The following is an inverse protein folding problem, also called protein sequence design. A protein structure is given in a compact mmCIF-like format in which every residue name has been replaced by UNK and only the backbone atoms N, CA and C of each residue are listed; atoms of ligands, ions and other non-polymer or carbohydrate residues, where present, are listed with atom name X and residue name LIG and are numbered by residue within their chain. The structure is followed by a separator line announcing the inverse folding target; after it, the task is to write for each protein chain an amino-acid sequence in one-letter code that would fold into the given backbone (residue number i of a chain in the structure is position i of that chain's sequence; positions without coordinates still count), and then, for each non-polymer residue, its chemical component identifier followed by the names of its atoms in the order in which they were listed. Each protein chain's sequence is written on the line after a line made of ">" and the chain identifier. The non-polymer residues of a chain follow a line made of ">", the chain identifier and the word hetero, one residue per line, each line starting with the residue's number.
data_IF_445088306768
#
_entry.id   IF_445088306768
#
_cell.length_a   1.000
_cell.length_b   1.000
_cell.length_c   1.000
_cell.angle_alpha   90.00
_cell.angle_beta   90.00
_cell.angle_gamma   90.00
#
_symmetry.space_group_name_H-M   'P 1'
#
loop_
_entity.id
_entity.type
_entity.pdbx_description
1 polymer ?
#
# COMPACT_ATOMS: atom_id res chain seq x y z
N UNK A 1 -6.41 9.22 -28.60
CA UNK A 1 -7.54 9.17 -27.30
C UNK A 1 -8.07 8.95 -27.92
N UNK A 2 -9.41 9.15 -28.71
CA UNK A 2 -10.70 8.14 -29.42
C UNK A 2 -9.85 6.90 -29.57
N UNK A 3 -9.03 6.83 -30.58
CA UNK A 3 -8.65 4.99 -30.73
C UNK A 3 -7.76 4.37 -29.81
N UNK A 4 -7.81 5.38 -28.47
CA UNK A 4 -7.51 4.43 -27.25
C UNK A 4 -8.64 3.91 -26.81
N UNK A 5 -9.79 5.29 -26.69
CA UNK A 5 -10.89 4.90 -25.90
C UNK A 5 -11.91 3.58 -26.32
N UNK A 6 -11.43 3.68 -28.29
CA UNK A 6 -12.33 2.99 -29.07
C UNK A 6 -11.77 1.31 -28.47
N UNK A 7 -10.59 1.51 -28.72
CA UNK A 7 -9.58 -0.26 -28.54
C UNK A 7 -10.00 -0.94 -27.04
N UNK A 8 -9.89 0.36 -25.74
CA UNK A 8 -9.98 -0.31 -24.71
C UNK A 8 -11.40 -0.47 -24.60
N UNK A 9 -12.43 -0.19 -25.07
CA UNK A 9 -13.89 -0.46 -25.13
C UNK A 9 -14.44 -2.11 -25.79
N UNK A 10 -13.60 -1.92 -27.19
CA UNK A 10 -13.55 -3.27 -27.57
C UNK A 10 -13.10 -4.20 -26.85
N UNK A 11 -11.70 -4.00 -26.76
CA UNK A 11 -10.87 -5.31 -25.66
C UNK A 11 -12.25 -5.78 -24.50
N UNK A 12 -12.50 -4.85 -24.16
CA UNK A 12 -12.98 -4.87 -22.49
C UNK A 12 -14.70 -5.84 -22.96
N UNK A 13 -15.11 -5.56 -24.26
CA UNK A 13 -16.35 -5.54 -24.52
C UNK A 13 -16.62 -7.15 -24.87
N UNK A 14 -15.13 -7.33 -25.96
CA UNK A 14 -14.96 -9.16 -26.61
C UNK A 14 -14.37 -9.86 -25.33
N UNK A 15 -13.52 -9.49 -24.60
CA UNK A 15 -13.20 -9.96 -23.19
C UNK A 15 -14.63 -10.74 -22.77
N UNK A 16 -15.64 -10.17 -22.24
CA UNK A 16 -16.95 -10.02 -21.72
C UNK A 16 -16.97 -11.45 -22.23
N UNK A 17 -17.77 -10.91 -23.62
CA UNK A 17 -18.49 -11.86 -24.37
C UNK A 17 -17.37 -13.44 -24.51
N UNK A 18 -16.55 -13.35 -24.51
CA UNK A 18 -15.59 -14.67 -24.34
C UNK A 18 -15.26 -15.34 -23.37
N UNK A 19 -16.28 -14.91 -21.53
CA UNK A 19 -16.35 -15.14 -20.85
C UNK A 19 -15.23 -14.93 -19.80
N UNK A 20 -13.73 -13.79 -20.43
CA UNK A 20 -12.92 -13.73 -19.49
C UNK A 20 -13.14 -12.41 -18.54
N UNK A 21 -12.59 -12.50 -17.77
CA UNK A 21 -13.10 -11.00 -16.40
C UNK A 21 -11.60 -10.17 -16.00
N UNK A 22 -11.47 -9.22 -15.56
CA UNK A 22 -10.37 -9.03 -15.62
C UNK A 22 -10.05 -8.28 -13.78
N UNK A 23 -11.34 -8.88 -12.97
CA UNK A 23 -11.16 -8.90 -12.01
C UNK A 23 -10.95 -10.26 -11.11
N UNK A 24 -11.01 -11.02 -10.18
CA UNK A 24 -11.03 -12.50 -8.92
C UNK A 24 -11.69 -11.68 -7.79
N UNK A 25 -12.10 -12.60 -6.88
CA UNK A 25 -12.90 -12.67 -5.75
C UNK A 25 -11.41 -13.84 -4.94
N UNK A 26 -10.66 -13.02 -3.79
CA UNK A 26 -10.33 -14.13 -2.94
C UNK A 26 -11.40 -14.84 -2.06
N UNK A 27 -10.95 -16.04 -1.21
CA UNK A 27 -11.74 -16.59 -0.66
C UNK A 27 -11.91 -16.25 0.81
N UNK A 28 -11.66 -15.06 1.17
CA UNK A 28 -12.14 -14.11 1.96
C UNK A 28 -13.53 -13.15 1.88
N UNK A 29 -13.32 -12.46 0.52
CA UNK A 29 -14.39 -11.99 -0.04
C UNK A 29 -13.71 -10.31 -0.41
N UNK A 30 -12.52 -10.85 -0.32
CA UNK A 30 -11.55 -9.93 -0.82
C UNK A 30 -11.79 -9.27 -2.70
N UNK A 31 -11.59 -8.21 -3.37
CA UNK A 31 -12.04 -8.25 -4.57
C UNK A 31 -10.41 -7.67 -5.07
N UNK A 32 -10.26 -8.14 -5.91
CA UNK A 32 -8.57 -8.06 -6.50
C UNK A 32 -8.70 -7.98 -8.07
N UNK A 33 -7.47 -7.38 -8.44
CA UNK A 33 -6.97 -7.86 -10.19
C UNK A 33 -6.57 -9.26 -10.68
N UNK A 34 -7.27 -9.46 -11.58
CA UNK A 34 -6.51 -10.68 -12.01
C UNK A 34 -4.80 -10.99 -11.70
N UNK A 35 -4.26 -9.81 -12.01
CA UNK A 35 -3.06 -10.40 -11.43
C UNK A 35 -2.03 -9.39 -12.55
N UNK A 36 -0.68 -9.96 -12.55
CA UNK A 36 0.45 -8.98 -13.82
C UNK A 36 0.13 -9.28 -14.90
N UNK A 37 0.12 -8.18 -16.03
CA UNK A 37 0.56 -8.37 -17.19
C UNK A 37 -0.90 -7.01 -17.75
N UNK A 38 -0.99 -6.28 -16.57
CA UNK A 38 -1.49 -4.78 -17.69
C UNK A 38 -0.17 -3.95 -17.40
N UNK A 39 0.78 -4.19 -18.52
CA UNK A 39 1.66 -3.09 -18.38
C UNK A 39 1.41 -2.14 -19.11
N UNK A 40 1.48 -1.24 -18.87
CA UNK A 40 0.99 0.47 -19.77
C UNK A 40 2.34 0.79 -19.97
N UNK A 41 2.27 1.10 -21.58
CA UNK A 41 3.61 0.88 -22.23
C UNK A 41 3.48 2.10 -23.06
N UNK A 42 4.60 3.27 -23.67
CA UNK A 42 4.66 4.24 -23.67
C UNK A 42 6.28 4.38 -24.89
N UNK A 43 6.14 4.96 -26.23
CA UNK A 43 6.64 4.76 -27.29
C UNK A 43 6.40 5.52 -28.53
N UNK A 44 7.18 5.10 -29.81
CA UNK A 44 6.69 5.67 -30.84
C UNK A 44 6.68 4.46 -31.60
N UNK A 45 5.99 4.47 -32.75
CA UNK A 45 6.23 3.54 -33.92
C UNK A 45 7.29 3.13 -34.31
N UNK A 46 8.42 4.25 -34.31
CA UNK A 46 9.66 3.33 -34.22
C UNK A 46 10.34 4.12 -33.20
N UNK A 47 11.84 3.65 -32.88
CA UNK A 47 12.72 4.28 -32.02
C UNK A 47 13.21 5.57 -31.60
N UNK A 48 13.09 5.77 -33.05
CA UNK A 48 13.82 7.62 -33.48
C UNK A 48 12.27 8.16 -33.08
N UNK A 49 10.71 7.70 -32.92
CA UNK A 49 9.84 8.45 -33.02
C UNK A 49 9.44 8.53 -31.07
N UNK A 50 10.13 8.11 -30.38
CA UNK A 50 10.41 7.58 -28.72
C UNK A 50 10.61 8.92 -28.10
N UNK A 51 9.41 9.41 -27.34
CA UNK A 51 9.68 10.66 -26.29
C UNK A 51 11.10 10.62 -25.71
N UNK A 52 11.42 9.18 -25.26
CA UNK A 52 12.27 9.13 -23.94
C UNK A 52 13.83 8.66 -24.79
N UNK A 53 13.73 8.33 -25.50
CA UNK A 53 15.00 8.27 -26.44
C UNK A 53 15.09 9.42 -27.02
N UNK A 54 14.59 10.37 -27.55
CA UNK A 54 14.57 12.21 -28.02
C UNK A 54 14.88 12.75 -26.61
N UNK A 55 14.36 13.24 -25.61
CA UNK A 55 14.33 13.83 -24.45
C UNK A 55 14.82 12.37 -23.35
N UNK A 56 16.09 12.12 -23.22
CA UNK A 56 16.22 11.48 -21.91
C UNK A 56 16.04 11.90 -20.26
N UNK A 57 15.61 13.27 -20.18
CA UNK A 57 15.27 13.92 -19.37
C UNK A 57 13.70 13.61 -18.70
N UNK A 58 13.04 13.21 -19.63
CA UNK A 58 12.00 12.77 -19.56
C UNK A 58 11.85 11.46 -18.75
N UNK A 59 12.53 10.86 -18.84
CA UNK A 59 12.61 8.87 -18.29
C UNK A 59 13.52 9.66 -16.42
N UNK A 60 13.91 10.57 -16.06
CA UNK A 60 14.12 11.09 -15.13
C UNK A 60 13.33 11.60 -14.88
N UNK A 61 12.64 12.70 -15.17
CA UNK A 61 11.45 13.06 -14.92
C UNK A 61 10.31 12.44 -14.18
N UNK A 62 10.06 11.20 -14.78
CA UNK A 62 9.09 10.53 -14.43
C UNK A 62 9.41 9.21 -13.42
N UNK A 63 11.10 9.03 -13.52
CA UNK A 63 11.57 8.48 -12.19
C UNK A 63 11.29 8.90 -10.95
N UNK A 64 11.93 10.42 -11.01
CA UNK A 64 12.16 10.98 -9.47
C UNK A 64 10.50 11.72 -9.32
N UNK A 65 9.59 11.85 -10.07
CA UNK A 65 8.41 12.28 -9.53
C UNK A 65 7.57 11.19 -8.94
N UNK A 66 7.98 9.63 -9.88
CA UNK A 66 7.13 8.41 -8.67
C UNK A 66 8.07 8.10 -7.81
N UNK A 67 9.09 8.78 -7.79
CA UNK A 67 10.12 8.35 -6.21
C UNK A 67 9.30 9.48 -5.05
N UNK A 68 8.93 10.76 -5.27
CA UNK A 68 8.24 11.16 -4.76
C UNK A 68 7.15 11.12 -4.36
N UNK A 69 6.27 10.49 -4.90
CA UNK A 69 4.85 10.16 -4.61
C UNK A 69 4.93 8.37 -4.85
N UNK A 70 4.85 8.27 -3.46
CA UNK A 70 4.45 6.66 -3.49
C UNK A 70 3.31 6.12 -3.76
N UNK A 71 2.43 6.94 -3.67
CA UNK A 71 0.74 6.71 -3.82
C UNK A 71 0.91 6.29 -5.31
N UNK A 72 1.95 6.54 -6.88
CA UNK A 72 1.12 6.29 -7.97
C UNK A 72 2.23 4.68 -8.02
N UNK A 73 2.76 4.37 -7.06
CA UNK A 73 2.80 2.84 -6.90
C UNK A 73 2.25 2.43 -6.39
N UNK A 74 1.31 2.64 -5.34
CA UNK A 74 0.92 1.86 -4.36
C UNK A 74 -0.91 1.59 -4.70
N UNK A 75 -1.28 2.75 -5.04
CA UNK A 75 -2.80 2.73 -5.38
C UNK A 75 -2.79 2.04 -6.70
N UNK A 76 -2.24 1.26 -7.06
CA UNK A 76 -2.24 1.21 -8.70
C UNK A 76 -1.58 -0.20 -8.80
N UNK A 77 -0.90 -0.90 -8.09
CA UNK A 77 -0.33 -2.12 -7.60
C UNK A 77 -1.22 -3.03 -7.18
N UNK A 78 -0.68 -4.43 -7.48
CA UNK A 78 -1.50 -5.68 -6.95
C UNK A 78 -0.98 -5.62 -5.26
N UNK A 79 -1.50 -6.80 -5.03
CA UNK A 79 -1.36 -7.46 -3.68
C UNK A 79 -0.06 -7.83 -3.29
N UNK A 80 0.52 -7.78 -3.98
CA UNK A 80 2.65 -7.75 -3.74
C UNK A 80 3.09 -6.48 -4.58
N UNK A 81 3.25 -6.45 -3.32
CA UNK A 81 4.24 -5.28 -3.16
C UNK A 81 5.66 -5.49 -2.28
N UNK A 82 6.60 -4.69 -2.60
CA UNK A 82 7.91 -4.59 -2.08
C UNK A 82 8.97 -5.03 -2.37
N UNK A 83 10.53 -4.99 -1.97
CA UNK A 83 11.58 -5.59 -2.91
C UNK A 83 11.64 -6.44 -3.89
N UNK A 84 10.96 -7.69 -3.32
CA UNK A 84 10.68 -8.89 -3.88
C UNK A 84 9.74 -8.55 -4.60
N UNK A 85 8.94 -7.97 -4.86
CA UNK A 85 7.90 -7.92 -6.07
C UNK A 85 7.73 -8.26 -7.69
N UNK A 86 6.85 -8.21 -8.19
CA UNK A 86 6.98 -8.52 -9.98
C UNK A 86 7.60 -7.00 -10.28
N UNK A 87 7.61 -6.00 -9.56
CA UNK A 87 7.78 -4.48 -10.23
C UNK A 87 8.25 -3.74 -8.34
N UNK A 88 8.68 -4.14 -8.07
CA UNK A 88 9.41 -2.98 -6.90
C UNK A 88 9.77 -1.31 -7.47
N UNK A 89 9.37 -0.77 -6.66
CA UNK A 89 10.20 0.77 -6.84
C UNK A 89 11.49 0.83 -7.13
N UNK A 90 11.73 1.70 -7.13
CA UNK A 90 13.24 2.23 -7.40
C UNK A 90 14.23 2.22 -5.69
N UNK A 91 13.25 2.78 -4.67
CA UNK A 91 14.01 2.94 -4.00
C UNK A 91 13.24 1.59 -2.51
N UNK A 92 12.48 0.58 -3.16
CA UNK A 92 12.13 -0.30 -2.01
C UNK A 92 12.93 -1.77 -2.05
N UNK A 93 14.22 -1.61 -2.30
CA UNK A 93 15.56 -2.37 -1.87
C UNK A 93 16.95 -2.24 -1.42
N UNK A 94 17.49 -1.34 -2.35
CA UNK A 94 18.81 -1.23 -1.87
C UNK A 94 19.09 0.00 -1.44
N UNK A 95 19.80 0.51 -0.32
CA UNK A 95 19.64 2.09 0.28
C UNK A 95 20.23 2.81 -0.29
N UNK A 96 21.85 2.38 -1.33
CA UNK A 96 22.46 3.12 -2.07
C UNK A 96 21.76 3.38 -3.38
N UNK A 97 20.96 2.34 -3.95
CA UNK A 97 20.48 2.51 -5.09
C UNK A 97 19.97 4.23 -5.48
N UNK A 98 19.32 4.92 -4.71
CA UNK A 98 19.27 6.55 -4.69
C UNK A 98 20.19 6.93 -4.80
N UNK A 99 21.40 7.12 -4.22
CA UNK A 99 22.39 7.53 -4.30
C UNK A 99 23.24 7.50 -5.79
N UNK A 100 23.50 6.26 -6.31
CA UNK A 100 23.85 5.49 -8.03
C UNK A 100 22.96 6.43 -9.03
N UNK A 101 21.57 6.54 -8.79
CA UNK A 101 20.51 7.20 -9.51
C UNK A 101 20.63 8.35 -9.58
N UNK A 102 20.95 9.34 -8.61
CA UNK A 102 21.78 10.96 -8.89
C UNK A 102 23.28 11.34 -9.11
N UNK A 103 23.67 9.98 -9.19
CA UNK A 103 24.88 9.95 -10.62
C UNK A 103 24.67 9.66 -12.25
N UNK A 104 23.99 8.67 -11.76
CA UNK A 104 22.93 8.72 -13.12
C UNK A 104 22.58 9.96 -13.85
N UNK A 105 21.62 10.55 -13.11
CA UNK A 105 20.72 11.57 -13.28
C UNK A 105 21.96 12.65 -14.07
N UNK A 106 23.03 12.60 -13.35
CA UNK A 106 24.17 14.11 -14.10
C UNK A 106 25.21 13.66 -14.79
N UNK A 107 24.51 12.39 -15.48
CA UNK A 107 25.16 12.10 -16.33
C UNK A 107 23.93 12.08 -17.90
N UNK A 108 22.51 12.48 -17.44
CA UNK A 108 21.81 12.34 -18.79
C UNK A 108 21.90 13.98 -19.60
N UNK A 109 22.31 13.99 -20.80
CA UNK A 109 22.32 15.29 -21.97
C UNK A 109 21.40 16.09 -21.44
N UNK A 110 21.15 17.33 -21.90
CA UNK A 110 20.51 18.39 -21.07
C UNK A 110 20.18 18.73 -22.72
N UNK A 111 21.00 19.00 -23.84
CA UNK A 111 20.36 19.13 -25.00
C UNK A 111 21.41 18.13 -26.18
N UNK A 112 21.26 18.71 -27.44
CA UNK A 112 22.01 18.12 -28.89
C UNK A 112 22.17 16.74 -28.73
N UNK A 113 22.72 16.10 -29.63
CA UNK A 113 22.30 15.14 -30.09
C UNK A 113 22.99 13.92 -29.45
N UNK A 114 21.35 12.91 -28.88
CA UNK A 114 21.57 11.71 -27.91
C UNK A 114 21.17 10.57 -28.60
N UNK A 115 22.54 9.62 -28.85
CA UNK A 115 22.58 8.54 -29.15
C UNK A 115 21.21 7.41 -28.38
N UNK A 116 20.59 6.96 -28.96
CA UNK A 116 19.24 6.06 -28.39
C UNK A 116 19.82 5.05 -27.46
N UNK A 117 21.35 4.63 -27.71
CA UNK A 117 21.74 3.70 -26.64
C UNK A 117 22.10 3.89 -25.34
N UNK A 118 22.55 5.49 -25.30
CA UNK A 118 22.83 6.04 -23.99
C UNK A 118 21.79 5.97 -23.20
N UNK A 119 20.49 6.31 -23.32
CA UNK A 119 19.57 6.55 -22.27
C UNK A 119 19.35 5.26 -21.90
N UNK A 120 19.45 4.00 -22.32
CA UNK A 120 19.30 2.42 -21.85
C UNK A 120 20.35 2.26 -20.93
N UNK A 121 21.64 2.63 -21.44
CA UNK A 121 22.92 2.18 -20.75
C UNK A 121 22.88 2.93 -19.50
N UNK A 122 22.60 4.40 -19.50
CA UNK A 122 22.30 5.43 -17.94
C UNK A 122 21.88 4.44 -16.81
N UNK A 123 20.24 4.23 -17.27
CA UNK A 123 19.81 3.41 -15.97
C UNK A 123 19.84 1.83 -16.06
N UNK A 124 19.92 1.06 -16.94
CA UNK A 124 19.62 -0.24 -17.08
C UNK A 124 19.94 -1.07 -15.51
N UNK A 125 21.10 -0.81 -15.14
CA UNK A 125 21.77 -1.89 -13.91
C UNK A 125 21.04 -1.02 -12.94
N UNK A 126 20.26 0.59 -12.74
CA UNK A 126 19.50 0.91 -11.54
C UNK A 126 17.85 0.70 -11.71
N UNK A 127 17.19 0.30 -13.04
CA UNK A 127 16.12 -0.08 -13.20
C UNK A 127 15.86 -1.37 -12.88
N UNK A 128 16.40 -2.56 -11.94
CA UNK A 128 16.36 -3.42 -11.78
C UNK A 128 15.72 -3.61 -10.54
N UNK A 129 15.40 -5.18 -10.21
CA UNK A 129 15.00 -5.98 -9.08
C UNK A 129 16.42 -5.72 -8.36
N UNK A 130 15.78 -6.67 -7.08
CA UNK A 130 17.38 -6.64 -6.04
C UNK A 130 18.25 -8.03 -6.61
N UNK A 131 17.75 -8.86 -7.62
CA UNK A 131 18.55 -9.88 -8.24
C UNK A 131 19.02 -9.27 -9.68
N UNK A 132 19.07 -8.22 -9.90
CA UNK A 132 19.57 -7.66 -11.21
C UNK A 132 18.62 -7.50 -12.48
N UNK A 133 17.21 -8.32 -12.47
CA UNK A 133 16.72 -8.03 -13.36
C UNK A 133 15.89 -6.93 -13.83
N UNK A 134 15.88 -6.47 -15.19
CA UNK A 134 15.88 -5.23 -15.00
C UNK A 134 14.23 -5.80 -16.21
N UNK A 135 13.49 -6.71 -16.30
CA UNK A 135 12.23 -7.12 -16.35
C UNK A 135 11.31 -6.91 -15.16
N UNK A 136 11.98 -6.50 -13.77
CA UNK A 136 11.03 -6.91 -12.27
C UNK A 136 11.64 -5.28 -12.35
N UNK A 137 11.60 -4.24 -13.05
CA UNK A 137 10.84 -2.85 -12.21
C UNK A 137 9.89 -2.33 -12.43
N UNK A 138 9.56 -1.32 -11.45
CA UNK A 138 8.44 -0.52 -12.23
C UNK A 138 8.84 0.21 -13.41
N UNK A 139 9.50 0.84 -13.45
CA UNK A 139 9.94 0.93 -14.81
C UNK A 139 10.86 0.01 -15.61
N UNK A 140 10.23 -0.57 -16.04
CA UNK A 140 10.66 -1.44 -17.24
C UNK A 140 11.67 -1.10 -18.76
N UNK A 141 13.05 -1.08 -19.04
CA UNK A 141 13.93 -0.44 -19.78
C UNK A 141 13.62 -1.60 -20.91
N UNK A 142 13.70 -3.00 -20.62
CA UNK A 142 14.13 -3.83 -21.68
C UNK A 142 13.29 -3.82 -23.05
N UNK A 143 12.68 -3.18 -23.10
CA UNK A 143 12.04 -2.83 -24.54
C UNK A 143 12.53 -1.35 -25.33
N UNK A 144 13.31 -0.75 -24.43
CA UNK A 144 13.73 0.55 -24.41
C UNK A 144 14.78 0.90 -25.43
N UNK A 145 15.64 0.47 -25.05
CA UNK A 145 17.32 0.30 -26.51
C UNK A 145 18.07 -0.71 -25.92
N UNK A 146 17.62 -1.74 -25.71
CA UNK A 146 18.64 -2.90 -24.96
C UNK A 146 19.78 -3.48 -25.54
N UNK A 147 21.25 -3.10 -24.99
CA UNK A 147 22.16 -3.74 -26.40
C UNK A 147 22.31 -5.03 -26.46
N UNK A 148 21.40 -5.93 -25.59
CA UNK A 148 21.24 -7.74 -25.53
C UNK A 148 20.65 -7.88 -26.74
N UNK A 149 19.97 -7.50 -27.12
CA UNK A 149 19.27 -7.85 -28.56
C UNK A 149 18.60 -7.02 -29.69
N UNK A 150 18.42 -7.23 -31.08
CA UNK A 150 17.55 -6.27 -31.58
C UNK A 150 16.26 -6.33 -31.67
N UNK A 151 15.44 -7.04 -30.76
CA UNK A 151 14.25 -6.98 -30.18
C UNK A 151 13.48 -6.29 -29.30
N UNK A 152 15.07 -5.58 -28.42
CA UNK A 152 14.86 -4.82 -26.97
C UNK A 152 15.23 -3.56 -27.61
N UNK A 153 14.87 -3.01 -28.76
CA UNK A 153 15.18 -1.65 -29.33
C UNK A 153 14.07 -1.28 -30.10
N UNK A 154 13.44 -1.37 -29.30
CA UNK A 154 11.90 -0.85 -29.48
C UNK A 154 11.04 0.95 -28.96
N UNK A 155 12.52 1.19 -28.66
CA UNK A 155 12.16 2.96 -28.05
C UNK A 155 10.86 3.05 -26.83
N UNK A 156 10.28 1.66 -26.31
CA UNK A 156 9.81 1.48 -25.41
C UNK A 156 9.61 1.68 -23.71
N UNK A 157 9.28 2.09 -22.66
CA UNK A 157 9.00 1.79 -21.36
C UNK A 157 7.71 1.35 -21.03
N UNK A 158 8.09 0.36 -20.03
CA UNK A 158 6.89 -0.31 -19.56
C UNK A 158 6.64 -0.17 -18.07
N UNK A 159 5.71 0.32 -17.90
CA UNK A 159 4.61 0.46 -16.45
C UNK A 159 4.32 -0.51 -15.59
N UNK A 160 5.12 -1.60 -15.32
CA UNK A 160 4.60 -2.64 -14.88
C UNK A 160 3.81 -2.58 -13.71
N UNK A 161 3.92 -1.96 -12.63
CA UNK A 161 3.63 -1.81 -11.31
C UNK A 161 2.13 -1.38 -11.51
N UNK A 162 1.20 -1.26 -12.40
CA UNK A 162 -0.16 -1.51 -12.63
C UNK A 162 -0.67 -2.95 -13.06
N UNK A 163 -2.01 -2.99 -11.58
CA UNK A 163 -2.56 -4.37 -12.11
C UNK A 163 -3.70 -4.06 -12.83
N UNK A 164 -4.31 -4.71 -13.47
CA UNK A 164 -5.76 -4.72 -14.60
C UNK A 164 -7.03 -4.17 -13.14
N UNK A 165 -7.37 -3.61 -13.71
CA UNK A 165 -8.74 -2.67 -13.04
C UNK A 165 -9.83 -3.14 -13.72
N UNK A 166 -10.72 -3.79 -12.29
CA UNK A 166 -12.15 -4.10 -13.00
C UNK A 166 -13.05 -3.50 -14.31
N UNK A 167 -12.42 -2.32 -14.31
CA UNK A 167 -13.30 -0.92 -15.44
C UNK A 167 -12.49 -0.76 -16.39
N UNK A 168 -13.48 -0.56 -17.28
CA UNK A 168 -12.33 -0.15 -18.59
C UNK A 168 -12.56 1.52 -18.80
N UNK A 169 -13.20 2.05 -18.00
CA UNK A 169 -13.05 3.26 -17.10
C UNK A 169 -11.79 3.94 -16.61
N UNK A 170 -11.81 3.16 -15.51
CA UNK A 170 -10.16 2.75 -14.32
C UNK A 170 -9.25 2.68 -15.36
N UNK A 171 -8.98 2.04 -16.34
CA UNK A 171 -7.66 1.44 -17.20
C UNK A 171 -7.53 2.92 -18.19
N UNK A 172 -8.64 3.54 -18.68
CA UNK A 172 -8.20 4.67 -19.55
C UNK A 172 -8.27 6.03 -18.81
N UNK A 173 -8.61 5.71 -16.89
CA UNK A 173 -7.68 6.58 -15.88
C UNK A 173 -6.37 6.95 -16.15
N UNK A 174 -5.69 5.97 -15.64
CA UNK A 174 -4.27 5.04 -15.35
C UNK A 174 -3.73 5.62 -16.66
N UNK A 175 -4.17 5.35 -17.75
CA UNK A 175 -3.69 5.95 -18.97
C UNK A 175 -3.85 7.74 -19.32
N UNK A 176 -4.87 8.22 -19.08
CA UNK A 176 -5.13 9.56 -19.45
C UNK A 176 -3.50 9.96 -17.79
N UNK A 177 -3.66 9.63 -16.93
CA UNK A 177 -2.64 10.24 -15.59
C UNK A 177 -1.19 10.37 -16.29
N UNK A 178 -1.19 8.95 -16.47
CA UNK A 178 0.27 8.83 -17.31
C UNK A 178 0.88 9.69 -18.38
N UNK A 179 -0.23 10.47 -19.32
CA UNK A 179 -0.70 11.07 -20.60
C UNK A 179 -0.04 12.29 -19.98
N UNK A 180 -0.65 12.63 -18.92
CA UNK A 180 -1.28 14.02 -18.28
C UNK A 180 -0.14 14.31 -18.16
N UNK A 181 1.69 13.58 -17.32
CA UNK A 181 2.07 13.51 -16.95
C UNK A 181 3.44 13.21 -17.75
N UNK A 182 3.26 12.91 -18.50
CA UNK A 182 4.35 12.74 -19.71
C UNK A 182 4.37 14.37 -20.50
N UNK A 183 3.13 14.88 -20.39
CA UNK A 183 2.44 15.82 -21.54
C UNK A 183 3.28 17.07 -20.31
N UNK A 184 3.38 17.00 -19.31
CA UNK A 184 3.56 17.91 -18.09
C UNK A 184 4.79 18.08 -18.21
N UNK A 185 5.76 16.79 -18.47
CA UNK A 185 7.24 16.80 -18.24
C UNK A 185 7.64 17.00 -19.61
N UNK A 186 7.41 17.24 -20.48
CA UNK A 186 7.73 17.55 -22.05
C UNK A 186 8.15 18.20 -22.02
N UNK A 187 6.78 19.88 -21.23
CA UNK A 187 6.72 20.78 -21.83
C UNK A 187 7.99 21.76 -20.44
N UNK A 188 8.06 21.20 -19.50
CA UNK A 188 8.91 21.16 -18.00
C UNK A 188 9.13 20.42 -17.45
N UNK A 189 10.53 19.88 -17.77
CA UNK A 189 11.23 18.32 -16.83
C UNK A 189 10.91 18.35 -15.27
N UNK A 190 10.88 17.62 -14.95
CA UNK A 190 11.10 17.69 -13.01
C UNK A 190 12.19 17.30 -12.84
N UNK A 191 12.96 18.12 -12.78
CA UNK A 191 14.30 17.99 -11.86
C UNK A 191 14.75 18.49 -10.56
N UNK A 192 14.05 17.37 -9.22
CA UNK A 192 14.41 17.88 -8.00
C UNK A 192 15.60 16.20 -7.49
N UNK A 193 15.94 16.99 -6.13
CA UNK A 193 16.86 16.05 -5.69
C UNK A 193 15.74 14.75 -4.96
N UNK A 194 16.37 13.62 -5.22
CA UNK A 194 15.51 12.38 -4.68
C UNK A 194 15.22 12.52 -3.42
N UNK A 195 14.17 12.09 -2.61
CA UNK A 195 13.99 11.79 -1.24
C UNK A 195 14.30 11.04 -0.39
N UNK A 196 14.86 10.64 1.03
CA UNK A 196 15.21 9.61 1.54
C UNK A 196 14.23 9.12 2.25
N UNK A 197 13.56 8.62 1.95
CA UNK A 197 11.88 8.15 2.49
C UNK A 197 12.32 6.77 3.49
N UNK A 198 12.75 6.11 3.39
CA UNK A 198 13.55 4.79 3.89
C UNK A 198 12.18 3.82 4.78
N UNK A 199 12.16 4.05 6.19
CA UNK A 199 10.93 3.21 6.41
C UNK A 199 9.65 3.86 6.83
N UNK A 200 9.66 5.04 6.03
CA UNK A 200 8.12 5.77 5.91
C UNK A 200 7.56 5.03 4.71
N UNK A 201 7.83 4.59 4.04
CA UNK A 201 7.07 4.62 2.62
C UNK A 201 6.42 2.62 3.10
N UNK A 202 7.17 2.16 3.79
CA UNK A 202 6.00 1.04 4.72
C UNK A 202 5.75 1.01 5.85
N UNK A 203 5.43 2.27 6.11
CA UNK A 203 4.74 2.56 7.44
C UNK A 203 3.42 3.68 7.04
N UNK A 204 3.88 4.60 6.37
CA UNK A 204 3.40 5.74 6.02
C UNK A 204 2.21 5.56 5.00
N UNK A 205 3.00 5.34 3.62
CA UNK A 205 2.71 5.19 2.25
C UNK A 205 1.98 3.74 2.04
N UNK A 206 1.40 2.92 3.40
CA UNK A 206 1.08 1.52 3.41
C UNK A 206 -0.69 1.56 3.71
N UNK A 207 -0.91 3.07 3.92
CA UNK A 207 -1.81 3.81 4.72
C UNK A 207 -2.64 4.36 3.90
N UNK A 208 -3.97 3.83 3.34
CA UNK A 208 -5.19 4.72 2.40
C UNK A 208 -5.36 6.63 2.57
N UNK A 209 -5.20 6.79 3.67
CA UNK A 209 -5.06 8.09 4.30
C UNK A 209 -3.86 8.91 3.44
N UNK A 210 -2.65 8.17 3.64
CA UNK A 210 -1.88 9.03 3.14
C UNK A 210 -1.00 8.74 1.67
N UNK A 211 -1.82 7.77 1.03
CA UNK A 211 -2.08 7.61 -0.26
C UNK A 211 -2.99 8.05 -1.19
N UNK A 212 -3.99 8.59 -0.54
CA UNK A 212 -4.89 9.40 -0.46
C UNK A 212 -4.70 10.82 -0.84
N UNK A 213 -3.66 11.19 0.42
CA UNK A 213 -3.35 12.94 0.12
C UNK A 213 -2.12 12.80 -0.74
N UNK A 214 -1.25 12.06 -0.68
CA UNK A 214 -0.53 11.98 -1.74
C UNK A 214 -0.89 12.23 -3.98
N UNK A 215 -1.88 11.26 -3.83
CA UNK A 215 -2.65 12.01 -5.25
C UNK A 215 -3.41 12.52 -5.14
N UNK A 216 -3.94 13.50 -3.98
CA UNK A 216 -4.15 14.89 -3.91
C UNK A 216 -3.15 15.86 -4.35
N UNK A 217 -1.88 15.46 -3.99
CA UNK A 217 -0.79 16.43 -4.63
C UNK A 217 -0.29 16.29 -5.80
N UNK A 218 -0.43 15.07 -6.68
CA UNK A 218 -0.74 15.00 -7.81
C UNK A 218 -1.68 15.53 -8.89
N UNK A 219 -3.03 15.50 -8.29
CA UNK A 219 -3.88 15.70 -9.07
C UNK A 219 -3.92 17.39 -8.96
N UNK A 220 -3.42 18.24 -7.54
CA UNK A 220 -3.21 19.59 -7.74
C UNK A 220 -1.91 19.66 -8.50
N UNK A 221 -0.82 19.41 -8.52
CA UNK A 221 0.10 19.70 -9.64
C UNK A 221 -0.21 19.77 -11.01
N UNK A 222 -0.82 18.63 -11.41
CA UNK A 222 -1.71 18.21 -12.89
C UNK A 222 -2.44 19.60 -13.31
N UNK A 223 -3.26 20.23 -11.93
CA UNK A 223 -4.04 21.31 -12.53
C UNK A 223 -3.45 22.21 -12.97
N UNK A 224 -2.21 22.45 -11.92
CA UNK A 224 -2.09 23.82 -11.67
C UNK A 224 -0.66 23.66 -13.35
N UNK A 225 -0.42 22.42 -13.60
CA UNK A 225 0.17 22.47 -15.07
C UNK A 225 -1.07 22.66 -16.28
N UNK A 226 -2.12 22.97 -16.09
CA UNK A 226 -3.54 23.47 -16.80
C UNK A 226 -3.98 21.70 -17.06
N UNK A 227 -4.08 20.80 -16.91
CA UNK A 227 -4.44 19.45 -16.63
C UNK A 227 -5.55 19.04 -15.64
N UNK A 228 -7.25 19.49 -15.95
CA UNK A 228 -8.17 19.34 -15.37
C UNK A 228 -8.82 18.06 -14.80
N UNK A 229 -7.85 17.56 -14.11
CA UNK A 229 -7.82 16.49 -12.68
C UNK A 229 -8.86 15.87 -11.53
N UNK A 230 -9.64 15.84 -11.68
CA UNK A 230 -10.58 15.62 -10.43
C UNK A 230 -10.28 14.76 -9.78
N UNK A 231 -10.17 15.06 -8.55
CA UNK A 231 -9.91 13.91 -7.53
C UNK A 231 -10.51 12.43 -6.98
N UNK A 232 -11.81 12.93 -7.62
CA UNK A 232 -13.13 12.33 -7.72
C UNK A 232 -13.33 11.09 -8.67
N UNK A 233 -12.06 10.86 -9.78
CA UNK A 233 -11.97 9.88 -10.59
C UNK A 233 -11.21 8.81 -9.64
N UNK A 234 -10.30 9.20 -8.94
CA UNK A 234 -9.92 8.20 -8.04
C UNK A 234 -10.20 7.03 -7.14
N UNK A 235 -11.43 7.80 -6.59
CA UNK A 235 -12.15 7.22 -5.43
C UNK A 235 -12.64 5.72 -5.87
N UNK A 236 -12.71 5.08 -6.98
CA UNK A 236 -13.60 3.93 -7.55
C UNK A 236 -12.05 2.88 -6.86
N UNK A 237 -10.80 4.12 -7.25
CA UNK A 237 -8.88 2.78 -6.57
C UNK A 237 -9.14 2.63 -5.58
N UNK A 238 -9.28 3.74 -4.67
CA UNK A 238 -9.08 3.78 -3.37
C UNK A 238 -10.13 2.74 -2.52
N UNK A 239 -11.30 2.51 -2.76
CA UNK A 239 -12.20 1.68 -2.52
C UNK A 239 -11.91 0.19 -3.37
N UNK A 240 -11.18 0.16 -4.35
CA UNK A 240 -10.53 -1.42 -5.08
C UNK A 240 -9.50 -1.74 -4.01
N UNK A 241 -8.69 -0.74 -3.95
CA UNK A 241 -7.05 -0.82 -2.97
C UNK A 241 -7.29 -1.17 -1.89
N UNK A 242 -8.21 -0.13 -1.05
CA UNK A 242 -8.36 0.34 0.34
C UNK A 242 -9.30 -0.03 1.11
N UNK A 243 -10.44 -0.85 0.83
CA UNK A 243 -12.01 -1.63 0.85
C UNK A 243 -11.91 -1.05 2.09
N UNK A 244 -13.30 -0.30 2.50
CA UNK A 244 -14.06 -0.42 3.59
C UNK A 244 -14.18 -1.73 4.48
N UNK A 245 -14.08 -1.99 5.95
CA UNK A 245 -14.80 -2.83 6.47
C UNK A 245 -15.37 -2.99 7.52
N UNK A 246 -15.39 -1.55 7.91
CA UNK A 246 -16.59 -0.70 8.54
C UNK A 246 -16.25 0.57 9.31
N UNK A 247 -17.68 0.98 9.77
CA UNK A 247 -17.47 2.31 10.74
C UNK A 247 -18.65 2.38 11.61
N UNK A 248 -17.97 2.96 13.26
CA UNK A 248 -19.22 3.09 14.00
C UNK A 248 -18.73 4.36 14.58
N UNK A 249 -19.91 4.96 15.20
CA UNK A 249 -19.96 5.91 15.53
C UNK A 249 -20.30 5.89 17.49
N UNK A 250 -19.26 6.64 18.06
CA UNK A 250 -19.13 6.76 19.66
C UNK A 250 -19.20 7.62 20.06
N UNK A 251 -20.57 8.59 20.88
CA UNK A 251 -20.36 9.34 21.96
C UNK A 251 -19.98 10.32 20.88
N UNK A 252 -20.03 10.33 19.49
CA UNK A 252 -19.83 11.58 18.65
C UNK A 252 -18.32 11.36 18.27
N UNK A 253 -17.56 10.25 18.15
CA UNK A 253 -16.79 9.43 17.65
C UNK A 253 -17.18 8.73 16.41
N UNK A 254 -16.35 9.21 15.30
CA UNK A 254 -16.57 8.01 14.13
C UNK A 254 -15.18 7.33 14.17
N UNK A 255 -15.44 6.20 13.91
CA UNK A 255 -13.88 5.37 13.82
C UNK A 255 -14.54 5.03 12.53
N UNK A 256 -13.73 5.00 11.30
CA UNK A 256 -13.33 3.79 9.94
C UNK A 256 -12.22 2.91 10.13
N UNK A 257 -12.90 1.69 9.93
CA UNK A 257 -11.84 0.46 9.83
C UNK A 257 -11.76 0.42 8.28
N UNK A 258 -10.39 0.60 7.64
CA UNK A 258 -10.00 0.18 6.23
C UNK A 258 -8.81 -0.61 6.18
N UNK A 259 -9.04 -1.64 5.11
CA UNK A 259 -7.66 -2.25 4.48
C UNK A 259 -6.66 -1.61 4.18
N UNK A 260 -5.39 -1.31 4.97
CA UNK A 260 -3.97 -1.16 4.58
C UNK A 260 -3.32 -2.22 3.84
N UNK A 261 -2.20 -1.70 3.16
CA UNK A 261 -1.09 -2.14 2.64
C UNK A 261 -0.27 -3.37 3.22
N UNK A 262 -0.11 -4.47 3.52
CA UNK A 262 0.99 -5.14 3.92
C UNK A 262 2.28 -5.99 2.93
N UNK A 263 3.27 -5.62 2.61
CA UNK A 263 4.19 -6.13 1.95
C UNK A 263 4.54 -7.57 2.44
N UNK A 264 4.38 -8.69 1.42
CA UNK A 264 4.83 -9.90 1.60
C UNK A 264 6.03 -10.57 1.45
N UNK A 265 6.79 -10.46 2.57
CA UNK A 265 8.30 -10.99 2.48
C UNK A 265 8.45 -12.06 1.54
N UNK A 266 9.55 -12.52 0.50
CA UNK A 266 10.03 -13.84 0.65
C UNK A 266 11.01 -14.32 1.50
N UNK A 267 10.69 -15.39 2.24
CA UNK A 267 11.45 -16.18 2.89
C UNK A 267 12.13 -17.06 2.26
N UNK A 268 13.28 -17.66 3.03
CA UNK A 268 14.14 -18.40 3.14
C UNK A 268 14.11 -19.76 2.10
N UNK A 269 14.94 -20.56 1.12
CA UNK A 269 14.91 -21.01 0.20
C UNK A 269 14.29 -22.59 1.29
N UNK A 270 13.43 -23.19 0.46
CA UNK A 270 12.67 -24.43 1.26
C UNK A 270 13.13 -25.50 -0.10
N UNK A 271 13.52 -26.50 0.09
CA UNK A 271 13.69 -27.82 -0.55
C UNK A 271 12.24 -28.49 -0.86
N UNK A 272 11.83 -28.58 -1.87
CA UNK A 272 10.27 -29.00 -2.14
C UNK A 272 10.44 -30.12 -2.71
N UNK A 273 9.62 -30.97 -2.93
CA UNK A 273 9.88 -32.35 -3.90
C UNK A 273 10.12 -32.35 -5.31
N UNK A 274 9.65 -31.18 -6.02
CA UNK A 274 9.91 -30.48 -7.21
C UNK A 274 10.82 -29.27 -7.46
N UNK A 275 11.76 -29.31 -6.82
CA UNK A 275 12.84 -28.34 -6.71
C UNK A 275 12.90 -27.13 -5.05
N UNK A 276 13.79 -26.28 -5.18
CA UNK A 276 13.72 -25.07 -4.45
C UNK A 276 12.33 -24.28 -4.83
N UNK A 277 11.66 -23.85 -3.50
CA UNK A 277 10.73 -23.24 -3.24
C UNK A 277 10.77 -21.99 -2.53
N UNK A 278 10.74 -20.56 -3.00
CA UNK A 278 10.32 -19.42 -2.15
C UNK A 278 8.97 -18.91 -1.74
N UNK A 279 8.97 -18.97 -0.43
CA UNK A 279 7.43 -19.12 0.16
C UNK A 279 7.52 -17.32 0.02
N UNK A 280 6.29 -17.01 0.54
CA UNK A 280 6.57 -15.09 0.73
C UNK A 280 5.48 -15.34 1.87
N UNK A 281 6.16 -14.71 3.12
CA UNK A 281 5.13 -14.81 4.51
C UNK A 281 4.19 -14.23 4.51
N UNK A 282 2.33 -14.51 4.16
CA UNK A 282 0.81 -14.11 4.07
C UNK A 282 0.46 -14.28 5.50
N UNK A 283 1.25 -14.76 6.25
CA UNK A 283 0.80 -14.79 8.12
C UNK A 283 0.48 -13.15 8.19
N UNK A 284 0.66 -12.31 7.65
CA UNK A 284 0.41 -10.60 8.13
C UNK A 284 -0.45 -9.63 7.59
N UNK A 285 -1.61 -8.89 8.40
CA UNK A 285 -2.03 -7.85 7.43
C UNK A 285 -2.30 -6.60 8.06
N UNK A 286 -2.75 -5.68 6.97
CA UNK A 286 -2.66 -4.66 8.25
C UNK A 286 -4.21 -3.72 7.75
N UNK A 287 -4.42 -3.10 9.04
CA UNK A 287 -5.80 -2.09 8.72
C UNK A 287 -5.27 -0.79 9.25
N UNK A 288 -5.91 0.16 8.49
CA UNK A 288 -6.07 1.71 9.26
C UNK A 288 -7.58 2.09 9.65
N UNK A 289 -7.12 2.28 10.94
CA UNK A 289 -7.86 3.13 11.67
C UNK A 289 -7.68 4.62 11.90
N UNK A 290 -8.75 5.12 11.46
CA UNK A 290 -9.15 6.67 11.43
C UNK A 290 -10.20 6.86 12.22
N UNK A 291 -10.24 8.38 12.64
CA UNK A 291 -11.10 8.60 13.79
C UNK A 291 -11.11 10.08 13.24
N UNK A 292 -12.51 10.49 13.84
CA UNK A 292 -13.12 11.68 13.72
C UNK A 292 -14.11 12.31 14.56
N UNK A 293 -13.50 13.72 15.57
CA UNK A 293 -14.03 14.05 16.77
C UNK A 293 -13.68 13.67 17.78
N UNK A 294 -12.64 12.61 17.57
CA UNK A 294 -11.88 12.00 18.96
C UNK A 294 -11.14 13.86 19.78
N UNK A 295 -11.52 13.59 21.01
CA UNK A 295 -10.68 14.62 21.97
C UNK A 295 -9.46 14.12 22.81
N UNK A 296 -8.30 14.32 22.25
CA UNK A 296 -6.97 13.40 22.73
C UNK A 296 -6.59 13.75 23.84
N UNK A 297 -6.44 14.79 24.83
CA UNK A 297 -6.97 14.88 25.97
C UNK A 297 -7.72 13.42 26.50
N UNK A 298 -9.36 13.67 26.16
CA UNK A 298 -9.88 12.83 27.21
C UNK A 298 -9.70 11.04 26.71
N UNK A 299 -9.95 10.63 25.25
CA UNK A 299 -9.70 9.71 25.05
C UNK A 299 -8.78 9.03 24.11
N UNK A 300 -8.44 7.94 24.36
CA UNK A 300 -7.35 6.99 23.84
C UNK A 300 -7.99 5.51 22.94
N UNK A 301 -7.67 5.19 22.08
CA UNK A 301 -7.79 3.89 21.30
C UNK A 301 -7.39 2.98 21.83
N UNK A 302 -7.61 2.02 22.31
CA UNK A 302 -7.23 0.57 22.22
C UNK A 302 -7.22 -0.22 21.03
N UNK A 303 -6.14 -1.40 20.56
CA UNK A 303 -6.30 -2.55 20.14
C UNK A 303 -5.70 -3.42 20.82
N UNK A 304 -6.49 -4.66 20.57
CA UNK A 304 -6.34 -5.66 21.79
C UNK A 304 -5.36 -5.17 23.34
N UNK A 305 -6.12 -4.49 23.47
CA UNK A 305 -5.44 -3.73 25.12
C UNK A 305 -4.28 -3.07 24.72
N UNK A 306 -3.66 -2.75 23.52
CA UNK A 306 -2.39 -1.62 23.31
C UNK A 306 -2.85 -0.71 22.72
N UNK A 307 -2.12 0.48 23.54
CA UNK A 307 -2.78 1.73 23.31
C UNK A 307 -1.96 2.34 21.38
N UNK A 308 -3.22 2.52 20.58
CA UNK A 308 -2.82 2.69 18.98
C UNK A 308 -2.51 4.24 19.25
N UNK A 309 -0.92 4.50 18.71
CA UNK A 309 -0.37 5.11 18.89
C UNK A 309 -0.78 6.56 17.73
N UNK A 310 -1.88 7.34 18.01
CA UNK A 310 -2.86 8.06 17.11
C UNK A 310 -1.84 8.99 16.11
N UNK A 311 -1.90 9.10 15.53
CA UNK A 311 -0.96 10.58 14.35
C UNK A 311 -2.15 11.53 13.62
N UNK A 312 -2.14 12.70 14.42
CA UNK A 312 -3.07 13.54 13.67
C UNK A 312 -3.01 14.27 11.86
N UNK A 313 -4.00 14.11 11.37
CA UNK A 313 -3.49 14.39 9.56
C UNK A 313 -4.10 15.60 9.33
N UNK A 314 -3.78 16.35 10.21
CA UNK A 314 -4.03 18.21 9.75
C UNK A 314 -5.54 18.50 10.06
N UNK A 315 -6.32 17.64 10.05
CA UNK A 315 -7.81 18.46 10.59
C UNK A 315 -7.44 18.45 11.86
N UNK A 316 -8.49 19.33 12.46
CA UNK A 316 -8.32 19.10 13.85
C UNK A 316 -9.52 18.00 14.32
N UNK A 317 -8.88 17.13 15.39
CA UNK A 317 -10.01 16.17 16.04
C UNK A 317 -10.07 14.96 14.96
N UNK A 318 -9.23 14.84 14.48
CA UNK A 318 -8.99 13.86 13.26
C UNK A 318 -7.71 13.32 13.16
N UNK A 319 -7.37 11.92 13.39
CA UNK A 319 -6.22 10.76 13.75
C UNK A 319 -6.30 9.97 12.44
N UNK A 320 -5.24 8.84 12.23
CA UNK A 320 -4.98 8.08 12.13
C UNK A 320 -3.97 7.29 12.56
N UNK A 321 -3.80 5.80 12.19
CA UNK A 321 -2.89 4.58 12.14
C UNK A 321 -3.10 3.42 11.80
N UNK A 322 -1.95 2.99 11.60
CA UNK A 322 -1.84 1.45 10.88
C UNK A 322 -2.02 0.40 12.29
N UNK A 323 -3.10 -0.65 12.05
CA UNK A 323 -2.44 -1.56 12.72
C UNK A 323 -2.01 -2.93 11.69
N UNK A 324 -0.65 -3.45 12.13
CA UNK A 324 0.27 -4.38 12.08
C UNK A 324 -0.19 -5.51 12.34
N UNK A 325 -1.09 -6.68 12.28
CA UNK A 325 -1.16 -7.47 12.86
C UNK A 325 -0.81 -9.13 12.47
N UNK A 326 -0.89 -10.34 13.17
CA UNK A 326 -0.91 -11.52 12.76
C UNK A 326 -2.21 -11.97 12.41
N UNK A 327 -2.89 -12.06 11.21
CA UNK A 327 -3.97 -13.26 10.39
C UNK A 327 -3.70 -14.37 10.96
N UNK A 328 -2.93 -15.18 10.74
CA UNK A 328 -3.01 -16.28 10.37
C UNK A 328 -1.65 -17.03 10.72
N UNK A 329 -1.46 -18.23 10.89
CA UNK A 329 -0.24 -19.02 11.20
C UNK A 329 0.64 -19.74 10.37
N UNK A 330 0.74 -19.75 8.91
CA UNK A 330 1.25 -20.79 8.07
C UNK A 330 2.77 -21.39 8.70
N UNK A 331 2.74 -23.06 8.19
CA UNK A 331 3.72 -23.62 8.43
C UNK A 331 4.95 -23.13 7.81
N UNK A 332 5.26 -22.22 7.49
CA UNK A 332 6.37 -20.93 6.66
C UNK A 332 5.92 -19.60 7.02
N UNK A 333 6.77 -18.98 8.05
CA UNK A 333 6.52 -17.48 8.19
C UNK A 333 7.73 -17.04 8.58
N UNK A 334 7.98 -15.93 8.61
CA UNK A 334 8.87 -14.75 9.59
C UNK A 334 8.22 -14.80 11.08
N UNK A 335 8.85 -15.04 12.46
CA UNK A 335 8.92 -15.15 13.50
C UNK A 335 7.67 -16.39 13.92
N UNK A 336 7.94 -17.72 13.87
CA UNK A 336 6.84 -18.98 13.61
C UNK A 336 6.37 -19.10 15.37
N UNK A 337 7.06 -18.41 16.20
CA UNK A 337 6.70 -18.32 17.81
C UNK A 337 5.54 -17.48 17.88
N UNK A 338 5.22 -16.36 17.07
CA UNK A 338 4.14 -15.72 17.35
C UNK A 338 3.16 -15.94 17.16
N UNK A 339 1.70 -15.53 18.04
CA UNK A 339 0.69 -16.61 17.73
C UNK A 339 -0.49 -15.19 17.00
N UNK A 340 -1.59 -15.25 16.75
CA UNK A 340 -2.40 -15.21 15.75
C UNK A 340 -2.95 -13.83 16.47
N UNK A 341 -3.04 -13.16 16.23
CA UNK A 341 -3.65 -11.60 16.88
C UNK A 341 -5.22 -11.20 17.01
N UNK A 342 -6.03 -12.48 16.02
CA UNK A 342 -7.30 -12.17 15.83
C UNK A 342 -8.10 -12.03 16.49
N UNK A 343 -9.58 -12.16 16.71
CA UNK A 343 -9.80 -10.64 16.35
C UNK A 343 -9.14 -9.25 16.64
N UNK A 344 -9.31 -8.54 16.21
CA UNK A 344 -9.20 -7.15 16.39
C UNK A 344 -9.96 -6.28 17.30
N UNK A 345 -9.89 -6.25 18.45
CA UNK A 345 -10.52 -5.31 19.37
C UNK A 345 -10.45 -3.92 19.44
N UNK A 346 -11.25 -3.00 19.00
CA UNK A 346 -10.84 -1.91 19.30
C UNK A 346 -11.85 -1.31 20.45
N UNK A 347 -10.88 -0.64 21.20
CA UNK A 347 -11.83 0.05 22.27
C UNK A 347 -11.52 1.39 22.73
N UNK A 348 -12.60 2.41 22.71
CA UNK A 348 -12.47 3.64 23.20
C UNK A 348 -12.35 3.99 24.41
N UNK A 349 -11.52 4.12 25.21
CA UNK A 349 -11.36 4.26 26.56
C UNK A 349 -11.55 6.08 27.00
N UNK A 350 -12.11 6.56 28.32
CA UNK A 350 -12.53 7.65 28.17
C UNK A 350 -11.32 7.86 29.89
N UNK A 351 -10.08 8.17 29.12
CA UNK A 351 -9.22 8.39 30.57
C UNK A 351 -9.98 9.25 32.06
N UNK A 352 -10.74 9.82 32.05
CA UNK A 352 -11.26 10.65 32.72
C UNK A 352 -12.29 10.10 33.72
N UNK A 353 -12.33 8.77 33.25
CA UNK A 353 -13.89 8.12 33.73
C UNK A 353 -12.86 6.63 34.44
N UNK A 354 -11.78 6.24 33.32
CA UNK A 354 -11.22 4.81 33.60
C UNK A 354 -12.35 3.64 33.20
N UNK A 355 -13.19 3.90 31.93
CA UNK A 355 -14.13 3.12 31.33
C UNK A 355 -14.18 3.06 29.64
N UNK A 356 -13.85 1.51 29.24
CA UNK A 356 -14.48 2.00 27.53
C UNK A 356 -16.08 2.67 27.47
N UNK A 357 -16.16 3.34 26.61
CA UNK A 357 -17.37 4.10 26.14
C UNK A 357 -17.99 3.34 24.88
N UNK A 358 -17.36 2.65 24.31
CA UNK A 358 -17.49 1.21 22.96
C UNK A 358 -16.85 1.44 22.30
N UNK A 359 -16.93 0.51 21.01
CA UNK A 359 -15.74 -0.11 20.66
C UNK A 359 -16.33 -0.93 19.37
N UNK A 360 -15.52 -1.27 18.99
CA UNK A 360 -16.06 -2.47 17.77
C UNK A 360 -15.14 -3.76 17.66
N UNK A 361 -15.56 -4.69 16.65
CA UNK A 361 -14.31 -5.90 16.53
C UNK A 361 -14.25 -5.99 14.53
N UNK A 362 -13.18 -6.63 14.18
CA UNK A 362 -13.05 -6.78 13.08
C UNK A 362 -12.20 -8.15 13.32
N UNK A 363 -12.93 -8.94 12.57
CA UNK A 363 -12.31 -10.50 11.98
C UNK A 363 -11.66 -10.76 11.26
N UNK A 364 -10.65 -11.54 10.76
CA UNK A 364 -10.07 -12.24 9.60
C UNK A 364 -10.64 -13.36 8.95
N UNK A 365 -11.77 -14.21 9.58
CA UNK A 365 -12.67 -14.44 9.19
C UNK A 365 -14.15 -15.03 9.28
N UNK A 366 -14.96 -15.32 8.84
CA UNK A 366 -16.28 -15.11 9.66
C UNK A 366 -16.56 -15.89 10.72
N UNK A 367 -16.46 -14.89 12.30
CA UNK A 367 -17.13 -14.79 13.25
C UNK A 367 -17.35 -16.22 13.94
N UNK A 368 -18.35 -17.13 13.24
CA UNK A 368 -18.60 -18.49 13.86
C UNK A 368 -17.84 -19.49 13.02
N UNK A 369 -16.32 -18.91 12.60
CA UNK A 369 -15.09 -20.17 12.64
C UNK A 369 -15.40 -21.01 11.55
N UNK A 370 -15.83 -20.34 10.40
CA UNK A 370 -16.27 -20.87 8.80
C UNK A 370 -14.65 -19.79 8.43
N UNK A 371 -14.07 -20.81 7.95
CA UNK A 371 -13.61 -20.89 7.06
C UNK A 371 -14.39 -21.41 5.27
N UNK A 372 -14.22 -20.07 4.48
CA UNK A 372 -15.00 -20.71 3.32
C UNK A 372 -13.84 -21.44 2.47
N UNK A 373 -14.38 -22.47 1.85
CA UNK A 373 -13.61 -23.82 1.06
C UNK A 373 -13.18 -23.19 -0.15
N UNK A 374 -14.44 -22.67 -0.81
CA UNK A 374 -14.55 -22.06 -2.29
C UNK A 374 -14.58 -20.74 -2.37
N UNK A 375 -13.94 -20.52 -3.62
CA UNK A 375 -14.10 -19.02 -3.77
C UNK A 375 -15.31 -18.21 -4.18
N UNK A 376 -15.88 -17.19 -3.94
CA UNK A 376 -17.26 -16.41 -3.96
C UNK A 376 -17.51 -16.33 -5.51
N UNK A 377 -18.71 -16.78 -5.71
CA UNK A 377 -19.59 -17.00 -6.98
C UNK A 377 -19.69 -15.73 -7.66
N UNK A 378 -19.97 -14.83 -7.24
CA UNK A 378 -19.61 -13.19 -7.67
C UNK A 378 -19.54 -12.08 -6.49
N UNK A 379 -19.95 -10.99 -6.91
CA UNK A 379 -18.92 -9.43 -6.07
C UNK A 379 -20.46 -9.47 -4.89
N UNK A 380 -21.58 -9.71 -4.82
CA UNK A 380 -22.37 -9.81 -3.75
C UNK A 380 -22.04 -10.28 -3.05
N UNK A 381 -21.66 -12.14 -3.03
CA UNK A 381 -21.40 -12.89 -2.28
C UNK A 381 -19.89 -12.14 -1.57
N UNK A 382 -18.74 -12.20 -2.62
CA UNK A 382 -17.62 -11.37 -1.85
C UNK A 382 -18.13 -9.95 -1.13
N UNK A 383 -19.04 -9.38 -1.20
CA UNK A 383 -19.49 -8.55 -0.12
C UNK A 383 -20.02 -8.87 1.46
N UNK A 384 -20.56 -10.02 0.73
CA UNK A 384 -20.98 -10.40 2.19
C UNK A 384 -20.11 -10.93 3.02
N UNK A 385 -19.51 -11.29 2.36
CA UNK A 385 -18.24 -12.48 3.11
C UNK A 385 -17.11 -11.30 3.85
N UNK A 386 -17.28 -9.89 3.10
CA UNK A 386 -16.68 -8.62 3.86
C UNK A 386 -17.09 -7.97 5.07
N UNK A 387 -18.56 -7.53 4.70
CA UNK A 387 -19.46 -7.03 5.96
C UNK A 387 -19.65 -7.97 7.04
N UNK A 388 -19.86 -9.05 6.71
CA UNK A 388 -19.64 -10.16 8.32
C UNK A 388 -18.53 -10.23 9.02
N UNK A 389 -17.53 -9.47 8.24
CA UNK A 389 -16.17 -9.76 8.92
C UNK A 389 -16.51 -8.35 10.60
N UNK A 390 -16.53 -7.40 10.11
CA UNK A 390 -17.47 -6.15 11.17
C UNK A 390 -18.06 -6.43 12.23
N UNK A 391 -18.18 -6.59 13.37
CA UNK A 391 -19.44 -6.08 13.92
C UNK A 391 -19.10 -4.73 15.38
N UNK A 392 -20.31 -4.57 15.18
CA UNK A 392 -20.29 -2.83 16.00
C UNK A 392 -20.84 -3.18 17.23
N UNK A 393 -21.20 -4.25 17.89
CA UNK A 393 -21.61 -4.71 18.82
C UNK A 393 -20.69 -4.59 19.90
N UNK A 394 -19.58 -5.88 19.30
CA UNK A 394 -18.79 -6.85 19.98
C UNK A 394 -17.53 -5.71 20.31
N UNK A 395 -17.98 -5.32 21.82
CA UNK A 395 -16.58 -4.79 22.17
C UNK A 395 -16.23 -5.25 23.97
N UNK A 396 -14.86 -4.74 24.47
CA UNK A 396 -15.23 -4.69 25.70
C UNK A 396 -16.47 -4.50 26.63
N UNK A 397 -16.84 -5.08 27.23
CA UNK A 397 -18.18 -4.30 28.22
C UNK A 397 -17.86 -4.35 29.64
N UNK A 398 -16.62 -4.58 29.77
CA UNK A 398 -16.98 -4.45 31.53
C UNK A 398 -15.29 -3.44 31.51
N UNK A 399 -15.14 -3.20 33.43
CA UNK A 399 -13.73 -2.81 33.88
C UNK A 399 -12.58 -3.17 33.27
N UNK A 400 -11.94 -2.90 32.60
CA UNK A 400 -10.87 -3.25 31.42
C UNK A 400 -9.91 -4.04 32.60
N UNK A 401 -10.23 -5.53 32.50
CA UNK A 401 -9.13 -6.53 33.67
C UNK A 401 -7.90 -6.52 32.96
N UNK A 402 -7.18 -6.30 33.96
CA UNK A 402 -5.25 -6.26 33.53
C UNK A 402 -4.67 -7.87 32.88
N UNK A 403 -4.25 -7.29 31.66
CA UNK A 403 -3.77 -8.24 31.66
C UNK A 403 -2.35 -8.15 32.61
N UNK A 404 -2.61 -8.92 33.12
CA UNK A 404 -1.38 -9.10 34.55
C UNK A 404 0.32 -8.94 34.05
N UNK A 405 0.97 -7.83 33.71
CA UNK A 405 2.27 -7.51 33.72
C UNK A 405 3.15 -7.38 34.93
N UNK A 406 3.95 -8.48 35.41
CA UNK A 406 4.64 -8.48 36.00
C UNK A 406 5.26 -7.85 37.59
N UNK A 407 5.42 -8.55 38.17
CA UNK A 407 6.16 -8.20 39.56
C UNK A 407 5.78 -7.10 40.52
N UNK A 408 4.95 -7.31 41.39
CA UNK A 408 4.84 -6.77 42.93
C UNK A 408 6.13 -6.86 43.47
N UNK A 409 7.03 -5.78 43.03
CA UNK A 409 8.33 -5.57 44.08
C UNK A 409 7.68 -4.47 44.98
N UNK A 410 7.13 -4.93 46.45
CA UNK A 410 7.18 -4.09 47.54
C UNK A 410 8.13 -3.40 47.56
N UNK A 411 7.51 -1.80 48.12
CA UNK A 411 8.47 -1.17 49.13
C UNK A 411 7.23 0.18 49.00
N UNK A 412 6.56 0.73 49.81
CA UNK A 412 6.25 1.77 50.87
C UNK A 412 4.66 1.59 51.35
N UNK A 413 4.68 1.52 52.66
CA UNK A 413 3.29 1.31 53.35
C UNK A 413 2.75 2.57 53.69
N UNK A 414 1.95 2.79 54.16
CA UNK A 414 0.90 3.74 54.93
C UNK A 414 0.27 4.80 53.75
N UNK A 415 -1.22 4.21 53.35
CA UNK A 415 -2.23 5.64 53.95
C UNK A 415 -3.77 4.95 53.05
N UNK A 416 -4.63 4.50 53.73
CA UNK A 416 -5.65 3.88 53.74
C UNK A 416 -6.86 4.41 52.51
N UNK A 417 -6.19 3.79 51.20
CA UNK A 417 -7.14 4.35 50.09
C UNK A 417 -7.24 2.86 49.27
N UNK A 418 -9.17 2.68 49.00
CA UNK A 418 -9.62 2.00 48.00
C UNK A 418 -9.54 3.48 46.84
N UNK A 419 -10.47 2.95 45.64
CA UNK A 419 -10.23 1.46 44.73
C UNK A 419 -8.96 1.50 43.35
N UNK A 420 -8.60 0.85 42.87
CA UNK A 420 -7.67 0.37 42.18
C UNK A 420 -8.64 0.65 40.39
N UNK A 421 -8.22 0.90 39.26
CA UNK A 421 -8.37 1.27 37.96
C UNK A 421 -7.46 1.66 37.41
N UNK A 422 -6.37 1.38 36.87
CA UNK A 422 -5.10 1.71 36.00
C UNK A 422 -5.41 2.70 34.79
N UNK A 423 -4.26 3.59 34.55
CA UNK A 423 -3.73 4.44 33.63
C UNK A 423 -4.30 3.63 32.64
N UNK A 424 -4.16 3.77 30.73
CA UNK A 424 -4.07 3.22 29.69
C UNK A 424 -2.49 3.01 29.71
N UNK A 425 -1.98 1.84 29.02
CA UNK A 425 -0.88 1.25 29.23
C UNK A 425 -0.39 2.67 27.98
N UNK A 426 0.96 3.37 28.02
CA UNK A 426 1.78 4.14 27.21
C UNK A 426 1.83 3.42 26.00
N UNK A 427 1.78 4.38 25.01
CA UNK A 427 1.88 4.19 24.09
C UNK A 427 2.69 3.95 23.55
N UNK A 428 3.48 2.91 22.93
CA UNK A 428 4.72 2.12 22.30
C UNK A 428 4.58 2.26 20.78
N UNK A 429 5.51 3.89 20.70
CA UNK A 429 5.69 4.30 19.40
C UNK A 429 7.34 3.46 19.19
N UNK A 430 7.25 2.86 18.28
CA UNK A 430 8.67 2.24 17.18
C UNK A 430 9.13 4.04 16.37
N UNK A 431 10.33 3.99 16.84
CA UNK A 431 11.08 5.26 16.03
C UNK A 431 10.95 5.02 14.19
N UNK A 432 11.02 3.55 14.32
CA UNK A 432 11.42 3.50 12.50
C UNK A 432 9.62 3.27 12.00
N UNK A 433 8.62 2.99 12.70
CA UNK A 433 7.60 2.53 12.24
C UNK A 433 6.50 3.37 13.12
N UNK A 434 6.33 4.96 12.67
CA UNK A 434 5.22 5.75 13.92
C UNK A 434 4.15 6.04 13.60
N UNK A 435 3.51 5.47 12.83
CA UNK A 435 2.39 5.47 11.83
C UNK A 435 1.53 4.28 12.28
N UNK A 436 2.29 3.06 12.57
CA UNK A 436 1.49 1.82 12.62
C UNK A 436 2.16 1.02 14.14
N UNK A 437 0.90 0.74 14.81
CA UNK A 437 1.13 -0.38 15.86
C UNK A 437 0.95 -1.59 15.51
N UNK A 438 2.77 -2.33 15.72
CA UNK A 438 2.59 -3.85 15.50
C UNK A 438 2.45 -4.65 16.85
N UNK A 439 1.39 -5.18 16.56
CA UNK A 439 0.57 -6.22 18.04
C UNK A 439 1.65 -7.10 18.05
N UNK A 440 2.12 -7.88 17.25
CA UNK A 440 3.56 -8.43 17.04
C UNK A 440 5.34 -8.26 18.17
N UNK A 441 4.88 -7.20 18.30
CA UNK A 441 5.58 -6.59 19.56
C UNK A 441 5.26 -6.55 20.84
N UNK A 442 4.02 -6.33 21.06
CA UNK A 442 3.42 -6.54 22.12
C UNK A 442 3.72 -7.38 22.95
N UNK A 443 3.52 -8.78 22.37
CA UNK A 443 4.07 -9.90 22.97
C UNK A 443 4.94 -10.07 23.43
N UNK A 444 6.51 -9.41 23.13
CA UNK A 444 7.04 -9.69 23.73
C UNK A 444 8.11 -9.25 25.10
N UNK A 445 7.05 -8.65 26.02
CA UNK A 445 7.25 -8.48 27.44
C UNK A 445 6.30 -9.43 28.31
N UNK A 446 5.93 -10.45 27.51
CA UNK A 446 5.47 -11.58 28.53
C UNK A 446 6.58 -12.74 28.67
#
# INVERSE_FOLDING_TARGET
>A
WKELVHTMNNLYDQAFLSRLGTEKFMVDGRHTGTGGGNHITIGGARPADSPLLRRPDLLQSLITYWQHHPGLSYLFSSAFIGPTSQAPRIDEGRDEKLYEMEIAFSQVPEGGFVPFYLVDRIFRHLLTDITGNTHRSEFCIDKLYSPDTSSGRLGILEFRAFDMPPHKQMSLLQMLLIRGLIAKFWKKPYKHDLVRWGTELHDKFMLSHYVHQDIGDVVKDLNDAGYPFRMSWFEPFFEFRFPHYGTVNIAGIEMEIRMGIEPWHVLGEEMSSSGTARFVDSSLERVQVKLKGLNEARYVLLCNGSRVPLRETGIREEYVCGIRYRAWQPPSALHPMIGVDTPLVFDIVDTWNNRSIGGCTYYVSHPGGRSYDSFPVNAYEAEARRVSRFADTSHTQDVLQPAPYLETVAHYIEQNRLPFLCDPPPAETNPSYPYTLDLRRSHRKA
#
